data_IF_052797863787
#
_entry.id   IF_052797863787
#
_cell.length_a   1.000
_cell.length_b   1.000
_cell.length_c   1.000
_cell.angle_alpha   90.00
_cell.angle_beta   90.00
_cell.angle_gamma   90.00
#
_symmetry.space_group_name_H-M   'P 1'
#
loop_
_entity.id
_entity.type
_entity.pdbx_description
1 polymer ?
#
# COMPACT_ATOMS: atom_id res chain seq x y z
N UNK A 1 54.84 44.75 22.48
CA UNK A 1 54.26 43.62 22.76
C UNK A 1 52.81 43.09 23.00
N UNK A 2 51.61 44.60 22.31
CA UNK A 2 50.50 44.19 22.80
C UNK A 2 50.37 43.46 21.18
N UNK A 3 50.63 43.56 20.00
CA UNK A 3 50.37 43.17 18.65
C UNK A 3 50.26 41.23 18.70
N UNK A 4 51.33 40.57 19.34
CA UNK A 4 51.64 39.28 19.89
C UNK A 4 50.01 38.78 20.56
N UNK A 5 50.05 39.46 21.14
CA UNK A 5 48.89 38.91 22.34
C UNK A 5 47.61 38.79 21.50
N UNK A 6 47.33 39.71 20.52
CA UNK A 6 46.09 39.90 19.76
C UNK A 6 46.07 38.85 18.82
N UNK A 7 47.08 38.54 18.15
CA UNK A 7 47.33 37.49 17.20
C UNK A 7 47.10 36.17 17.45
N UNK A 8 47.42 36.02 18.65
CA UNK A 8 46.90 34.87 19.54
C UNK A 8 45.42 35.00 19.65
N UNK A 9 44.89 35.97 20.38
CA UNK A 9 43.54 36.06 20.75
C UNK A 9 42.56 35.46 19.78
N UNK A 10 43.05 36.29 18.16
CA UNK A 10 42.63 35.76 17.12
C UNK A 10 42.15 34.04 16.65
N UNK A 11 44.05 33.58 16.70
CA UNK A 11 44.07 32.02 16.45
C UNK A 11 43.04 31.53 16.99
N UNK A 12 42.96 31.84 18.80
CA UNK A 12 42.04 30.75 19.71
C UNK A 12 40.82 31.00 19.22
N UNK A 13 40.21 32.21 18.96
CA UNK A 13 38.94 32.30 18.71
C UNK A 13 38.44 31.61 17.61
N UNK A 14 39.09 32.09 16.41
CA UNK A 14 39.14 31.16 14.93
C UNK A 14 39.08 29.54 15.02
N UNK A 15 40.44 29.07 16.02
CA UNK A 15 40.15 27.57 16.73
C UNK A 15 38.92 27.28 17.34
N UNK A 16 37.90 28.10 17.84
CA UNK A 16 37.01 27.55 19.15
C UNK A 16 36.11 27.52 18.49
N UNK A 17 35.69 28.66 17.14
CA UNK A 17 34.78 28.98 16.00
C UNK A 17 34.55 27.36 15.41
N UNK A 18 36.07 27.00 14.50
CA UNK A 18 35.97 26.02 13.66
C UNK A 18 35.35 24.86 14.29
N UNK A 19 36.01 24.35 16.03
CA UNK A 19 35.60 23.61 16.87
C UNK A 19 34.66 23.49 16.99
N UNK A 20 33.81 24.83 17.42
CA UNK A 20 32.32 24.84 17.44
C UNK A 20 31.06 24.08 16.02
N UNK A 21 32.09 24.62 14.81
CA UNK A 21 31.44 24.22 13.70
C UNK A 21 31.06 22.82 13.17
N UNK A 22 32.24 22.06 13.77
CA UNK A 22 32.31 20.43 13.59
C UNK A 22 31.59 20.07 14.54
N UNK A 23 31.61 20.61 16.07
CA UNK A 23 30.28 19.73 16.96
C UNK A 23 29.24 19.93 15.96
N UNK A 24 28.49 21.02 15.55
CA UNK A 24 27.06 21.46 15.35
C UNK A 24 27.03 20.54 13.86
N UNK A 25 28.43 20.23 13.18
CA UNK A 25 27.67 19.07 11.99
C UNK A 25 27.90 17.94 12.22
N UNK A 26 28.36 17.46 13.26
CA UNK A 26 28.41 16.09 13.84
C UNK A 26 26.68 15.51 14.63
N UNK A 27 26.12 16.67 14.52
CA UNK A 27 24.59 16.64 15.20
C UNK A 27 23.68 16.51 13.81
N UNK A 28 24.02 16.94 12.66
CA UNK A 28 22.94 16.89 11.59
C UNK A 28 22.88 15.34 10.88
N UNK A 29 21.86 14.38 11.25
CA UNK A 29 21.66 13.68 11.11
C UNK A 29 21.74 13.27 9.88
N UNK A 30 22.88 12.26 9.14
CA UNK A 30 22.70 12.49 8.02
C UNK A 30 21.33 11.37 7.88
N UNK A 31 20.51 12.04 6.84
CA UNK A 31 19.31 11.48 6.07
C UNK A 31 19.77 10.54 5.12
N UNK A 32 20.02 9.22 5.53
CA UNK A 32 20.73 8.18 4.31
C UNK A 32 19.82 8.20 3.33
N UNK A 33 20.23 8.70 2.35
CA UNK A 33 19.35 8.33 1.13
C UNK A 33 18.48 6.46 1.14
N UNK A 34 17.28 7.05 0.99
CA UNK A 34 16.74 5.95 1.01
C UNK A 34 17.17 5.37 -0.65
N UNK A 35 16.92 3.98 -0.43
CA UNK A 35 18.18 3.16 -1.67
C UNK A 35 16.67 3.50 -2.62
N UNK A 36 16.71 3.79 -3.58
CA UNK A 36 15.39 3.85 -4.45
C UNK A 36 15.85 2.25 -4.98
N UNK A 37 14.69 2.03 -4.55
CA UNK A 37 14.71 0.08 -4.69
C UNK A 37 13.86 0.38 -6.03
N UNK A 38 14.73 -0.37 -7.43
CA UNK A 38 15.17 -0.55 -8.27
C UNK A 38 14.15 -1.16 -8.74
N UNK A 39 12.65 -1.28 -8.07
CA UNK A 39 11.43 -2.72 -8.42
C UNK A 39 10.97 -1.51 -9.96
N UNK A 40 11.41 -2.68 -10.84
CA UNK A 40 10.94 -3.00 -12.32
C UNK A 40 9.16 -3.00 -12.26
N UNK A 41 8.66 -2.11 -12.64
CA UNK A 41 7.61 -1.58 -12.94
C UNK A 41 6.58 -2.88 -12.85
N UNK A 42 5.38 -3.25 -12.72
CA UNK A 42 4.68 -4.40 -12.82
C UNK A 42 4.37 -4.42 -14.38
N UNK A 43 4.27 -5.51 -15.26
CA UNK A 43 3.57 -5.25 -16.39
C UNK A 43 1.89 -5.70 -16.58
N UNK A 44 2.13 -6.43 -16.15
CA UNK A 44 0.51 -7.30 -15.24
C UNK A 44 0.59 -7.01 -14.05
N UNK A 45 -1.21 -7.22 -13.87
CA UNK A 45 -1.70 -7.37 -12.28
C UNK A 45 -2.65 -8.61 -12.59
N UNK A 46 -2.84 -9.10 -11.70
CA UNK A 46 -3.72 -10.19 -11.30
C UNK A 46 -4.02 -10.03 -10.03
N UNK A 47 -5.55 -9.52 -9.58
CA UNK A 47 -6.18 -9.31 -8.24
C UNK A 47 -6.90 -10.55 -8.18
N UNK A 48 -7.11 -11.19 -6.94
CA UNK A 48 -7.68 -12.34 -6.88
C UNK A 48 -8.65 -11.86 -5.44
N UNK A 49 -9.63 -12.19 -5.47
CA UNK A 49 -10.66 -11.78 -4.61
C UNK A 49 -11.40 -12.52 -4.05
N UNK A 50 -11.20 -13.51 -2.84
CA UNK A 50 -12.13 -14.62 -1.93
C UNK A 50 -13.25 -13.80 -1.56
N UNK A 51 -14.30 -13.50 -1.99
CA UNK A 51 -15.66 -12.71 -1.01
C UNK A 51 -16.04 -13.62 0.29
N UNK A 52 -15.95 -12.60 0.99
CA UNK A 52 -16.17 -13.32 2.40
C UNK A 52 -14.86 -14.25 3.26
N UNK A 53 -13.16 -13.98 2.48
CA UNK A 53 -12.50 -14.66 2.55
C UNK A 53 -11.69 -13.70 4.13
N UNK A 54 -12.34 -13.97 5.24
CA UNK A 54 -11.40 -13.65 6.64
C UNK A 54 -10.25 -14.73 6.42
N UNK A 55 -9.70 -13.93 7.47
CA UNK A 55 -8.75 -15.06 8.24
C UNK A 55 -8.75 -16.06 8.93
N UNK A 56 -10.22 -15.95 9.52
CA UNK A 56 -10.56 -17.85 9.56
C UNK A 56 -10.70 -18.70 8.55
N UNK A 57 -11.59 -18.14 7.42
CA UNK A 57 -11.29 -19.09 6.44
C UNK A 57 -9.82 -19.18 5.28
N UNK A 58 -9.39 -18.60 5.62
CA UNK A 58 -7.86 -18.79 5.09
C UNK A 58 -7.23 -19.66 5.75
N UNK A 59 -7.40 -19.54 7.51
CA UNK A 59 -6.68 -20.27 7.96
C UNK A 59 -7.28 -21.93 8.30
N UNK A 60 -8.47 -22.19 7.44
CA UNK A 60 -9.39 -23.35 7.72
C UNK A 60 -8.36 -23.93 5.94
N UNK A 61 -8.16 -23.66 5.44
CA UNK A 61 -7.36 -24.38 4.28
C UNK A 61 -5.29 -24.65 4.34
N UNK A 62 -5.14 -24.21 5.48
CA UNK A 62 -4.03 -25.23 5.93
C UNK A 62 -4.21 -25.89 7.04
N UNK A 63 -5.02 -25.97 7.95
CA UNK A 63 -5.88 -27.09 9.01
C UNK A 63 -6.42 -28.57 8.27
N UNK A 64 -7.30 -27.98 7.55
CA UNK A 64 -8.38 -28.81 6.27
C UNK A 64 -7.89 -29.38 4.93
N UNK A 65 -6.68 -29.05 4.66
CA UNK A 65 -6.32 -29.95 3.48
C UNK A 65 -7.15 -30.91 2.71
N UNK A 66 -7.03 -31.07 1.43
CA UNK A 66 -7.58 -32.09 0.72
C UNK A 66 -7.07 -33.59 1.18
N UNK A 67 -7.63 -34.41 1.41
CA UNK A 67 -7.01 -35.85 1.81
C UNK A 67 -6.50 -36.63 0.72
N UNK A 68 -6.99 -36.10 -0.57
CA UNK A 68 -5.67 -36.55 -1.69
C UNK A 68 -4.88 -35.73 -2.16
N UNK A 69 -4.33 -34.80 -1.06
CA UNK A 69 -3.17 -34.27 -1.46
C UNK A 69 -2.86 -33.02 0.03
N UNK A 70 -2.77 -34.38 1.11
CA UNK A 70 -2.89 -33.62 2.66
C UNK A 70 -1.22 -32.98 3.04
N UNK A 71 -0.33 -33.27 2.08
CA UNK A 71 0.85 -32.88 2.63
C UNK A 71 1.17 -31.57 1.36
N UNK A 72 0.21 -30.97 0.88
CA UNK A 72 -0.19 -29.87 -0.15
C UNK A 72 -0.14 -28.58 0.65
N UNK A 73 0.77 -27.83 0.94
CA UNK A 73 0.77 -26.30 1.50
C UNK A 73 -0.27 -25.89 0.20
N UNK A 74 -1.29 -24.71 1.03
CA UNK A 74 -1.66 -24.03 0.43
C UNK A 74 -1.26 -22.61 -0.64
N UNK A 75 -1.75 -22.47 -1.98
CA UNK A 75 -0.95 -21.33 -2.79
C UNK A 75 -0.72 -19.96 -2.30
N UNK A 76 -1.75 -19.76 -0.74
CA UNK A 76 -1.17 -19.01 -0.11
C UNK A 76 0.21 -18.74 0.48
N UNK A 77 0.53 -19.90 0.88
CA UNK A 77 2.10 -20.19 1.36
C UNK A 77 3.11 -19.65 0.19
N UNK A 78 2.68 -18.92 -0.24
CA UNK A 78 3.93 -18.74 -2.10
C UNK A 78 4.18 -17.11 -1.88
N UNK A 79 2.97 -16.35 -1.06
CA UNK A 79 2.89 -14.57 -0.92
C UNK A 79 4.23 -14.68 -0.14
N UNK A 80 4.97 -13.45 -0.19
CA UNK A 80 6.24 -13.27 0.42
C UNK A 80 5.47 -11.74 1.37
N UNK A 81 4.69 -10.96 0.70
CA UNK A 81 4.05 -10.18 1.39
C UNK A 81 2.77 -10.55 1.99
N UNK A 82 2.73 -10.07 3.50
CA UNK A 82 0.76 -10.04 3.77
C UNK A 82 0.68 -8.74 4.49
N UNK A 83 -0.68 -7.95 4.82
CA UNK A 83 -0.97 -7.13 5.26
C UNK A 83 -2.43 -7.23 5.29
N UNK A 84 -2.42 -6.61 6.27
CA UNK A 84 -4.21 -6.28 6.59
C UNK A 84 -4.74 -5.10 5.87
N UNK A 85 -6.15 -4.74 5.77
CA UNK A 85 -6.27 -3.95 5.30
C UNK A 85 -7.71 -3.51 5.91
N UNK A 86 -8.20 -2.56 6.42
CA UNK A 86 -9.65 -1.71 7.08
C UNK A 86 -10.76 -1.76 6.18
N UNK A 87 -11.66 -3.04 6.35
CA UNK A 87 -12.58 -3.24 5.40
C UNK A 87 -13.97 -1.87 5.63
N UNK A 88 -14.25 -1.22 6.32
CA UNK A 88 -15.16 -0.51 6.77
C UNK A 88 -16.05 0.13 5.20
N UNK A 89 -17.15 0.74 5.44
CA UNK A 89 -17.25 0.94 4.37
C UNK A 89 -17.40 2.97 4.91
N UNK A 90 -17.67 3.66 3.92
CA UNK A 90 -17.98 4.69 4.06
C UNK A 90 -18.85 5.35 5.21
N UNK A 91 -19.75 4.73 5.47
CA UNK A 91 -20.86 5.12 6.58
C UNK A 91 -20.81 4.22 7.71
N UNK A 92 -21.03 2.86 7.04
CA UNK A 92 -21.02 1.24 8.27
C UNK A 92 -19.41 0.92 8.70
N UNK A 93 -19.41 0.19 9.31
CA UNK A 93 -18.28 -0.67 10.53
C UNK A 93 -18.37 -1.83 9.20
N UNK A 94 -19.43 -2.74 9.04
CA UNK A 94 -19.65 -3.91 8.30
C UNK A 94 -19.49 -3.62 6.99
N UNK A 95 -19.24 -3.49 6.18
CA UNK A 95 -19.20 -3.16 4.86
C UNK A 95 -20.08 -4.10 4.09
N UNK A 96 -20.16 -4.55 2.94
CA UNK A 96 -21.48 -5.17 1.99
C UNK A 96 -20.32 -5.49 0.64
N UNK A 97 -20.43 -6.72 -0.14
CA UNK A 97 -19.90 -6.77 -1.22
C UNK A 97 -19.91 -5.67 -2.52
N UNK A 98 -20.64 -5.17 -2.54
CA UNK A 98 -21.16 -3.68 -3.47
C UNK A 98 -19.97 -2.52 -3.23
N UNK A 99 -19.66 -2.18 -1.66
CA UNK A 99 -19.47 -1.54 -1.73
C UNK A 99 -17.68 -1.75 -1.31
N UNK A 100 -17.31 -2.59 -0.78
CA UNK A 100 -15.98 -3.13 -1.15
C UNK A 100 -15.17 -2.76 -2.45
N UNK A 101 -16.18 -3.53 -3.20
CA UNK A 101 -15.52 -3.81 -4.88
C UNK A 101 -15.94 -2.04 -5.61
N UNK A 102 -16.45 -1.38 -4.89
CA UNK A 102 -16.25 0.14 -5.26
C UNK A 102 -15.24 0.81 -5.05
N UNK A 103 -14.88 0.53 -3.63
CA UNK A 103 -13.41 0.98 -3.12
C UNK A 103 -12.58 0.06 -3.68
N UNK A 104 -12.06 -0.54 -4.08
CA UNK A 104 -11.23 -1.65 -4.40
C UNK A 104 -10.74 -1.30 -5.90
N UNK A 105 -11.75 -0.85 -6.80
CA UNK A 105 -12.06 -0.92 -8.11
C UNK A 105 -11.85 0.44 -8.51
N UNK A 106 -12.31 1.99 -8.04
CA UNK A 106 -12.61 3.02 -7.61
C UNK A 106 -11.07 4.25 -6.98
N UNK A 107 -10.76 3.23 -6.09
CA UNK A 107 -10.21 3.54 -4.96
C UNK A 107 -11.12 4.82 -3.93
N UNK A 108 -12.35 4.45 -3.93
CA UNK A 108 -12.83 5.90 -3.08
C UNK A 108 -13.92 4.85 -1.94
N UNK A 109 -14.28 5.04 -1.02
CA UNK A 109 -14.79 4.16 0.01
C UNK A 109 -16.57 4.78 -0.86
N UNK A 110 -17.45 4.56 -0.41
CA UNK A 110 -18.97 4.12 -0.53
C UNK A 110 -19.91 3.74 0.68
N UNK A 111 -21.06 3.97 0.53
CA UNK A 111 -22.01 3.03 1.09
C UNK A 111 -22.67 1.73 0.62
N UNK A 112 -23.23 1.07 1.77
CA UNK A 112 -23.36 -0.61 1.92
C UNK A 112 -24.23 -0.24 0.93
N UNK A 113 -24.46 -1.30 -0.19
CA UNK A 113 -25.31 -1.23 -1.13
C UNK A 113 -24.78 -0.14 -2.85
N UNK A 114 -24.25 0.62 -2.88
CA UNK A 114 -23.52 1.07 -3.67
C UNK A 114 -22.80 0.22 -4.67
N UNK A 115 -22.65 0.98 -6.35
CA UNK A 115 -21.93 0.45 -6.61
C UNK A 115 -21.35 1.47 -8.38
N UNK A 116 -20.06 1.65 -8.12
CA UNK A 116 -19.73 2.78 -8.66
C UNK A 116 -19.68 3.58 -8.09
N UNK A 117 -20.07 4.33 -7.21
CA UNK A 117 -20.29 5.82 -7.08
C UNK A 117 -19.58 5.86 -5.38
N UNK A 118 -19.49 6.99 -5.15
CA UNK A 118 -18.71 7.82 -4.08
C UNK A 118 -19.77 7.91 -2.89
N UNK A 119 -19.38 8.42 -1.55
CA UNK A 119 -20.37 8.90 -0.92
C UNK A 119 -21.18 9.95 -1.03
N UNK A 120 -20.75 10.90 -1.68
CA UNK A 120 -22.16 12.14 -2.26
C UNK A 120 -22.71 11.24 -3.85
N UNK A 121 -22.66 10.12 -4.20
CA UNK A 121 -22.94 9.75 -5.03
C UNK A 121 -23.30 10.22 -6.40
N UNK A 122 -21.54 10.63 -6.19
CA UNK A 122 -21.11 11.00 -7.98
C UNK A 122 -20.18 9.56 -8.58
N UNK A 123 -20.45 9.49 -9.68
CA UNK A 123 -19.77 8.08 -10.55
C UNK A 123 -18.44 8.44 -10.14
N UNK A 124 -18.00 7.07 -10.18
CA UNK A 124 -16.70 7.25 -10.21
C UNK A 124 -15.80 6.27 -11.18
N UNK A 125 -14.56 6.39 -11.79
CA UNK A 125 -14.26 5.69 -12.80
C UNK A 125 -13.39 4.28 -12.20
N UNK A 126 -13.50 2.77 -12.45
CA UNK A 126 -12.88 2.26 -12.15
C UNK A 126 -11.06 1.44 -12.89
N UNK A 127 -10.83 0.75 -12.27
CA UNK A 127 -9.15 0.83 -12.86
C UNK A 127 -9.09 0.24 -13.99
N UNK A 128 -10.44 -0.75 -14.49
CA UNK A 128 -10.35 -1.43 -15.53
C UNK A 128 -10.85 -0.87 -16.78
N UNK A 129 -11.79 0.26 -16.64
CA UNK A 129 -12.08 1.34 -17.36
C UNK A 129 -11.08 2.11 -17.07
N UNK A 130 -9.93 2.69 -16.42
CA UNK A 130 -8.74 3.44 -16.80
C UNK A 130 -7.90 2.84 -17.42
N UNK A 131 -7.57 1.76 -17.04
CA UNK A 131 -6.65 0.83 -18.22
C UNK A 131 -7.10 0.33 -19.33
N UNK A 132 -8.14 0.27 -19.58
CA UNK A 132 -8.88 -0.15 -20.88
C UNK A 132 -8.85 0.98 -22.29
N UNK A 133 -8.88 2.33 -21.56
CA UNK A 133 -8.47 3.47 -22.37
C UNK A 133 -7.24 4.16 -22.29
N UNK A 134 -6.28 3.59 -21.59
CA UNK A 134 -5.12 3.11 -21.98
C UNK A 134 -4.41 2.45 -22.97
N UNK A 135 -4.99 2.02 -23.57
CA UNK A 135 -5.17 0.62 -24.47
C UNK A 135 -4.41 -1.03 -23.71
N UNK A 136 -4.85 -0.99 -22.39
CA UNK A 136 -4.21 -2.32 -21.96
C UNK A 136 -5.47 -3.35 -22.23
N UNK A 137 -5.32 -4.53 -21.81
CA UNK A 137 -5.64 -5.66 -22.18
C UNK A 137 -6.37 -5.37 -20.37
N UNK A 138 -7.87 -5.78 -20.54
CA UNK A 138 -8.53 -6.02 -19.48
C UNK A 138 -9.40 -6.96 -19.55
N UNK A 139 -10.26 -7.83 -18.29
CA UNK A 139 -10.93 -8.66 -17.73
C UNK A 139 -11.09 -9.00 -16.83
N UNK A 140 -12.29 -9.53 -16.46
CA UNK A 140 -13.01 -9.78 -14.90
C UNK A 140 -13.61 -11.47 -14.98
N UNK A 141 -13.06 -12.14 -14.16
CA UNK A 141 -13.53 -14.01 -14.24
C UNK A 141 -14.23 -14.04 -12.95
N UNK A 142 -15.34 -14.35 -12.65
CA UNK A 142 -16.30 -14.42 -11.58
C UNK A 142 -16.70 -15.96 -11.88
N UNK A 143 -16.54 -16.65 -10.74
CA UNK A 143 -17.23 -17.99 -10.05
C UNK A 143 -18.74 -17.78 -10.32
N UNK A 144 -18.94 -16.54 -9.98
CA UNK A 144 -20.58 -15.90 -9.53
C UNK A 144 -20.90 -15.37 -10.93
N UNK A 145 -22.36 -14.49 -10.79
CA UNK A 145 -23.14 -14.04 -12.00
C UNK A 145 -21.78 -12.84 -12.09
N UNK A 146 -21.95 -12.53 -13.33
CA UNK A 146 -21.57 -11.15 -13.82
C UNK A 146 -22.03 -9.92 -13.43
N UNK A 147 -22.96 -9.98 -12.98
CA UNK A 147 -23.86 -8.96 -12.72
C UNK A 147 -23.82 -8.63 -11.21
N UNK A 148 -23.52 -9.65 -10.29
CA UNK A 148 -23.14 -9.56 -8.85
C UNK A 148 -22.06 -8.22 -8.29
N UNK A 149 -22.30 -8.32 -7.25
CA UNK A 149 -21.68 -6.69 -6.66
C UNK A 149 -20.17 -6.81 -7.23
N UNK A 150 -19.27 -7.83 -6.65
CA UNK A 150 -17.90 -8.16 -7.10
C UNK A 150 -17.57 -7.93 -8.46
N UNK A 151 -17.98 -8.79 -9.26
CA UNK A 151 -17.50 -8.40 -10.85
C UNK A 151 -17.91 -7.10 -11.40
N UNK A 152 -19.21 -6.38 -10.74
CA UNK A 152 -19.92 -5.07 -11.40
C UNK A 152 -19.28 -3.93 -10.78
N UNK A 153 -18.45 -3.98 -10.00
CA UNK A 153 -17.94 -2.56 -9.21
C UNK A 153 -16.37 -2.07 -9.96
#
# INVERSE_FOLDING_TARGET
>A
MMSIVMKKIQKYTAASLAALLIVLFSWFPIYGQAEADNTKRPKNVILMIGDGMGISQLSSAYYFPDKKDADREPSFSRFKYIGLVKTSSGREVVTQSPAAATALATGYKTYNSAVGVDLDTVVRENIVEILSRKGYMTGVIATSYVTDATPAG
#
